data_IF_227740380891
#
_entry.id   IF_227740380891
#
_cell.length_a   1.000
_cell.length_b   1.000
_cell.length_c   1.000
_cell.angle_alpha   90.00
_cell.angle_beta   90.00
_cell.angle_gamma   90.00
#
_symmetry.space_group_name_H-M   'P 1'
#
loop_
_entity.id
_entity.type
_entity.pdbx_description
1 polymer ?
#
# COMPACT_ATOMS: atom_id res chain seq x y z
N UNK A 1 -6.76 7.67 20.18
CA UNK A 1 -5.49 6.86 20.16
C UNK A 1 -4.98 7.02 21.79
N UNK A 2 -4.85 5.79 22.54
CA UNK A 2 -4.62 6.34 24.09
C UNK A 2 -3.49 7.12 24.04
N UNK A 3 -3.08 7.49 25.26
CA UNK A 3 -1.60 8.43 25.61
C UNK A 3 -0.55 7.18 25.74
N UNK A 4 -0.63 5.68 26.05
CA UNK A 4 0.29 4.64 25.71
C UNK A 4 0.87 4.20 24.50
N UNK A 5 -0.61 4.31 23.95
CA UNK A 5 0.22 3.98 22.63
C UNK A 5 0.56 4.69 21.69
N UNK A 6 0.79 5.62 21.44
CA UNK A 6 1.22 7.04 21.00
C UNK A 6 2.66 6.50 21.51
N UNK A 7 2.98 6.36 23.00
CA UNK A 7 4.80 6.64 23.38
C UNK A 7 5.41 5.31 22.63
N UNK A 8 4.23 3.87 22.73
CA UNK A 8 5.26 2.90 21.99
C UNK A 8 5.28 2.96 20.93
N UNK A 9 4.21 3.61 20.16
CA UNK A 9 4.78 3.98 18.88
C UNK A 9 5.94 4.86 18.33
N UNK A 10 6.21 5.76 19.31
CA UNK A 10 7.46 6.53 19.71
C UNK A 10 8.95 5.61 19.32
N UNK A 11 8.66 4.60 20.76
CA UNK A 11 10.13 4.16 20.91
C UNK A 11 9.96 3.36 19.90
N UNK A 12 9.32 2.51 19.04
CA UNK A 12 9.50 1.39 17.87
C UNK A 12 9.76 2.61 16.83
N UNK A 13 9.53 3.39 16.30
CA UNK A 13 9.53 4.58 15.53
C UNK A 13 11.35 4.61 14.84
N UNK A 14 11.32 5.28 16.44
CA UNK A 14 13.26 5.62 16.68
C UNK A 14 13.63 4.34 16.35
N UNK A 15 13.53 2.90 16.49
CA UNK A 15 14.86 1.97 16.50
C UNK A 15 14.35 1.47 15.31
N UNK A 16 13.45 1.82 14.52
CA UNK A 16 12.93 1.06 13.08
C UNK A 16 14.65 0.91 11.98
N UNK A 17 15.03 2.00 12.35
CA UNK A 17 17.01 1.76 11.27
C UNK A 17 17.50 0.64 11.61
N UNK A 18 17.12 0.39 12.83
CA UNK A 18 17.76 -0.72 13.52
C UNK A 18 16.82 -2.38 13.44
N UNK A 19 15.54 -2.16 13.13
CA UNK A 19 14.63 -2.88 13.24
C UNK A 19 14.55 -4.19 11.85
N UNK A 20 14.36 -3.16 10.70
CA UNK A 20 14.18 -3.22 9.36
C UNK A 20 15.24 -2.77 8.21
N UNK A 21 15.20 -3.51 7.91
CA UNK A 21 16.14 -3.04 6.18
C UNK A 21 15.49 -2.07 5.22
N UNK A 22 14.13 -2.40 5.47
CA UNK A 22 12.47 -1.49 4.19
C UNK A 22 11.55 -0.83 5.63
N UNK A 23 11.33 -0.06 5.73
CA UNK A 23 10.19 0.85 6.55
C UNK A 23 9.30 1.49 5.41
N UNK A 24 8.01 0.95 4.68
CA UNK A 24 7.22 2.06 3.90
C UNK A 24 6.18 2.45 5.12
N UNK A 25 5.79 3.92 5.41
CA UNK A 25 4.28 4.12 5.96
C UNK A 25 3.68 5.22 5.37
N UNK A 26 2.89 4.58 4.96
CA UNK A 26 1.67 5.76 3.58
C UNK A 26 -0.02 5.47 4.64
N UNK A 27 -0.43 6.59 4.50
CA UNK A 27 -1.70 7.07 5.29
C UNK A 27 -2.54 6.64 4.33
N UNK A 28 -2.98 6.29 3.91
CA UNK A 28 -4.61 5.88 3.22
C UNK A 28 -5.48 6.65 3.66
N UNK A 29 -6.74 7.39 2.58
CA UNK A 29 -7.69 8.34 2.66
C UNK A 29 -9.04 7.74 3.67
N UNK A 30 -9.23 6.02 3.04
CA UNK A 30 -9.57 5.49 3.96
C UNK A 30 -9.41 3.85 4.00
N UNK A 31 -9.61 3.08 5.33
CA UNK A 31 -9.01 1.77 5.86
C UNK A 31 -9.50 1.08 4.85
N UNK A 32 -8.61 -0.43 4.88
CA UNK A 32 -8.43 -1.32 3.63
C UNK A 32 -8.51 -2.23 4.50
N UNK A 33 -9.88 -3.25 4.46
CA UNK A 33 -10.28 -4.12 5.17
C UNK A 33 -9.68 -5.58 4.13
N UNK A 34 -8.72 -5.56 3.22
CA UNK A 34 -7.90 -6.69 2.29
C UNK A 34 -6.78 -5.84 1.79
N UNK A 35 -5.95 -6.55 2.20
CA UNK A 35 -4.29 -6.53 1.00
C UNK A 35 -4.14 -7.89 0.71
N UNK A 36 -3.50 -7.05 -0.29
CA UNK A 36 -3.31 -8.81 -1.69
C UNK A 36 -1.72 -8.52 -2.64
N UNK A 37 -1.04 -9.08 -2.53
CA UNK A 37 0.14 -8.33 -3.77
C UNK A 37 0.06 -8.88 -4.83
N UNK A 38 -0.44 -8.05 -5.98
CA UNK A 38 -0.02 -9.24 -7.43
C UNK A 38 1.11 -9.12 -7.75
N UNK A 39 0.75 -10.26 -8.46
CA UNK A 39 2.12 -11.21 -9.24
C UNK A 39 3.07 -10.16 -9.64
N UNK A 40 2.52 -9.52 -10.83
CA UNK A 40 3.47 -8.55 -11.87
C UNK A 40 4.14 -7.89 -11.04
N UNK A 41 5.20 -7.27 -11.69
CA UNK A 41 6.47 -6.78 -11.41
C UNK A 41 6.79 -5.93 -12.44
N UNK A 42 6.78 -4.56 -12.40
CA UNK A 42 7.69 -3.77 -13.46
C UNK A 42 8.82 -3.43 -13.36
N UNK A 43 10.06 -2.82 -13.65
CA UNK A 43 11.34 -2.79 -13.55
C UNK A 43 11.34 -1.49 -14.63
N UNK A 44 11.55 -0.26 -13.90
CA UNK A 44 12.16 0.19 -15.20
C UNK A 44 13.28 0.66 -15.26
N UNK A 45 14.26 0.54 -16.53
CA UNK A 45 15.37 0.35 -16.81
C UNK A 45 16.68 1.46 -16.33
N UNK A 46 15.81 2.70 -16.31
CA UNK A 46 16.53 3.88 -16.06
C UNK A 46 16.71 4.03 -14.32
N UNK A 47 15.72 3.56 -13.39
CA UNK A 47 15.16 3.63 -12.11
C UNK A 47 15.63 2.43 -11.24
N UNK A 48 16.37 2.88 -10.12
CA UNK A 48 16.62 1.87 -8.90
C UNK A 48 15.68 1.51 -8.26
N UNK A 49 14.76 1.54 -8.41
CA UNK A 49 13.71 0.77 -7.74
C UNK A 49 12.57 0.14 -8.77
N UNK A 50 12.08 -1.28 -8.36
CA UNK A 50 10.73 -2.41 -9.10
C UNK A 50 9.54 -1.48 -8.23
N UNK A 51 8.56 -1.64 -9.17
CA UNK A 51 6.66 -1.37 -8.95
C UNK A 51 6.40 -2.32 -9.10
N UNK A 52 6.01 -2.76 -7.78
CA UNK A 52 4.80 -3.28 -7.07
C UNK A 52 3.35 -3.27 -7.14
N UNK A 53 2.57 -3.77 -7.27
CA UNK A 53 1.32 -3.77 -6.93
C UNK A 53 0.21 -4.56 -6.37
N UNK A 54 -0.28 -3.65 -5.27
CA UNK A 54 -1.08 -4.12 -4.28
C UNK A 54 -2.92 -4.27 -4.50
N UNK A 55 -3.36 -4.83 -4.16
CA UNK A 55 -4.46 -5.14 -4.29
C UNK A 55 -5.50 -4.42 -3.24
N UNK A 56 -5.96 -3.35 -3.01
CA UNK A 56 -6.89 -2.74 -1.29
C UNK A 56 -8.29 -2.65 -1.68
N UNK A 57 -8.89 -2.11 -1.24
CA UNK A 57 -10.24 -1.60 -0.91
C UNK A 57 -10.72 -0.64 -0.06
N UNK A 58 -11.21 -0.14 -0.20
CA UNK A 58 -12.61 1.19 0.69
C UNK A 58 -13.19 0.48 2.30
N UNK A 59 -13.19 1.10 3.01
CA UNK A 59 -14.13 0.95 3.87
C UNK A 59 -14.56 2.32 4.84
N UNK A 60 -15.91 2.57 4.01
CA UNK A 60 -16.67 3.76 4.39
C UNK A 60 -18.27 4.21 4.17
N UNK A 61 -18.72 4.63 5.03
CA UNK A 61 -20.03 4.76 4.90
C UNK A 61 -20.99 6.14 4.51
N UNK A 62 -19.46 6.93 3.94
CA UNK A 62 -19.60 8.53 4.05
C UNK A 62 -19.56 8.72 2.63
N UNK A 63 -18.58 8.17 1.79
CA UNK A 63 -18.89 7.89 -0.04
C UNK A 63 -18.63 6.46 -0.33
N UNK A 64 -18.40 6.84 -1.72
CA UNK A 64 -18.49 5.82 -2.81
C UNK A 64 -17.02 4.74 -2.21
N UNK A 65 -17.32 3.63 -2.13
CA UNK A 65 -16.57 3.16 -1.92
C UNK A 65 -15.82 1.90 -3.38
N UNK A 66 -14.88 1.73 -2.66
CA UNK A 66 -13.89 1.18 -4.31
C UNK A 66 -13.07 0.00 -4.09
N UNK A 67 -12.81 -0.84 -5.38
CA UNK A 67 -11.55 -1.52 -6.05
C UNK A 67 -10.62 -0.94 -6.22
N UNK A 68 -9.31 -0.84 -5.59
CA UNK A 68 -8.39 -0.04 -5.55
C UNK A 68 -6.90 -0.59 -5.74
N UNK A 69 -6.02 -0.29 -7.44
CA UNK A 69 -4.78 -1.24 -7.00
C UNK A 69 -4.16 -0.13 -6.68
N UNK A 70 -3.11 -0.15 -5.92
CA UNK A 70 -1.98 0.55 -5.29
C UNK A 70 -0.49 0.55 -6.01
N UNK A 71 -0.12 1.28 -6.91
CA UNK A 71 1.47 1.07 -6.83
C UNK A 71 2.03 1.72 -6.34
N UNK A 72 3.06 0.41 -5.94
CA UNK A 72 4.03 0.47 -4.43
C UNK A 72 5.50 0.41 -5.01
N UNK A 73 6.37 1.47 -5.22
CA UNK A 73 7.50 1.21 -5.20
C UNK A 73 8.34 0.49 -4.33
N UNK A 74 9.16 0.24 -4.70
CA UNK A 74 10.39 -1.06 -3.87
C UNK A 74 11.56 -0.43 -4.31
N UNK A 75 12.62 0.30 -3.66
CA UNK A 75 13.52 -0.06 -3.69
C UNK A 75 14.69 -1.29 -3.71
N UNK A 76 15.70 -1.01 -4.96
CA UNK A 76 16.17 -2.56 -5.65
C UNK A 76 17.37 -2.53 -4.24
N UNK A 77 17.62 -3.48 -4.45
CA UNK A 77 18.89 -4.35 -3.22
C UNK A 77 20.22 -3.41 -3.26
N UNK A 78 20.41 -2.49 -4.00
CA UNK A 78 21.14 -1.44 -4.51
C UNK A 78 21.08 0.15 -3.90
N UNK A 79 20.00 0.35 -3.76
CA UNK A 79 19.34 1.51 -2.75
C UNK A 79 20.56 1.76 -2.00
N UNK A 80 21.00 3.20 -1.45
CA UNK A 80 21.52 3.24 -0.57
C UNK A 80 20.42 3.67 0.80
N UNK A 81 20.27 3.14 2.16
CA UNK A 81 20.04 3.44 2.82
C UNK A 81 20.34 4.63 3.47
N UNK A 82 19.90 6.13 3.96
CA UNK A 82 20.33 6.98 4.54
C UNK A 82 19.68 7.20 5.64
N UNK A 83 20.43 6.77 6.92
CA UNK A 83 19.72 7.10 8.50
C UNK A 83 19.88 8.46 8.59
N UNK A 84 20.17 9.14 8.02
CA UNK A 84 20.01 10.91 8.26
C UNK A 84 18.90 11.83 7.68
N UNK A 85 18.17 10.64 6.60
CA UNK A 85 17.06 11.72 5.99
C UNK A 85 16.03 11.87 6.98
N UNK A 86 15.43 13.26 6.59
CA UNK A 86 14.19 13.35 7.34
C UNK A 86 13.40 14.01 5.90
N UNK A 87 12.48 13.18 6.57
CA UNK A 87 11.05 13.68 5.52
C UNK A 87 9.99 14.57 6.60
N UNK A 88 10.08 15.88 6.06
CA UNK A 88 9.54 17.27 6.44
C UNK A 88 8.21 17.13 6.51
N UNK A 89 7.66 16.37 5.44
CA UNK A 89 5.92 16.32 5.08
C UNK A 89 5.34 15.28 6.20
N UNK A 90 6.37 14.43 6.83
CA UNK A 90 6.04 13.55 7.91
C UNK A 90 7.02 13.63 8.91
N UNK A 91 7.54 14.51 9.19
CA UNK A 91 8.22 14.69 10.35
C UNK A 91 9.11 13.83 10.89
N UNK A 92 9.50 13.20 9.66
CA UNK A 92 10.70 11.73 10.42
C UNK A 92 11.91 11.68 9.84
N UNK A 93 12.53 11.15 10.60
CA UNK A 93 13.91 10.46 10.50
C UNK A 93 14.42 9.14 9.57
N UNK A 94 15.22 8.86 9.00
CA UNK A 94 15.34 7.60 8.42
C UNK A 94 14.00 6.93 6.97
N UNK A 95 14.95 6.73 6.16
CA UNK A 95 14.15 6.05 4.98
C UNK A 95 14.87 6.36 3.37
N UNK A 96 14.26 5.33 2.76
CA UNK A 96 14.19 5.00 1.54
C UNK A 96 13.93 5.86 0.70
N UNK A 97 12.96 7.03 1.70
CA UNK A 97 12.18 7.57 0.56
C UNK A 97 12.20 8.67 -0.57
N UNK A 98 13.50 9.22 -0.18
CA UNK A 98 14.23 10.54 -1.00
C UNK A 98 14.43 9.95 -2.61
N UNK A 99 14.47 8.67 -3.15
CA UNK A 99 14.61 8.23 -4.18
C UNK A 99 14.00 7.06 -4.93
N UNK A 100 13.06 6.24 -4.25
CA UNK A 100 12.45 5.04 -4.35
C UNK A 100 11.07 5.01 -5.12
N UNK A 101 10.75 6.58 -5.57
CA UNK A 101 9.44 7.09 -6.41
C UNK A 101 8.08 7.00 -4.99
N UNK A 102 6.70 7.42 -5.52
CA UNK A 102 5.64 7.51 -4.57
C UNK A 102 4.70 6.67 -4.66
N UNK A 103 4.18 6.38 -3.39
CA UNK A 103 3.31 5.49 -3.58
C UNK A 103 1.91 6.05 -3.94
N UNK A 104 1.17 5.23 -5.20
CA UNK A 104 0.28 6.33 -6.06
C UNK A 104 -0.98 5.16 -6.27
N UNK A 105 -2.16 5.55 -6.13
CA UNK A 105 -3.38 4.81 -6.67
C UNK A 105 -3.23 4.66 -8.43
N UNK A 106 -3.12 3.55 -9.09
CA UNK A 106 -2.89 3.20 -10.70
C UNK A 106 -4.43 3.17 -11.00
N UNK A 107 -5.12 2.19 -10.23
CA UNK A 107 -6.65 1.88 -10.82
C UNK A 107 -7.46 2.22 -9.73
N UNK A 108 -8.45 2.78 -9.40
CA UNK A 108 -9.72 2.90 -8.89
C UNK A 108 -11.11 2.88 -9.04
N UNK A 109 -11.73 1.35 -8.89
CA UNK A 109 -13.36 0.93 -9.50
C UNK A 109 -14.00 1.28 -8.89
N UNK A 110 -15.45 1.45 -8.82
CA UNK A 110 -16.49 1.83 -7.99
C UNK A 110 -16.86 0.72 -7.38
N UNK A 111 -17.36 0.19 -6.31
CA UNK A 111 -17.84 -0.71 -5.38
C UNK A 111 -18.86 -0.53 -4.87
N UNK A 112 -20.08 -1.78 -4.88
CA UNK A 112 -21.20 -1.58 -4.27
C UNK A 112 -21.44 -2.21 -2.73
N UNK A 113 -20.79 -1.15 -1.85
CA UNK A 113 -20.54 -1.09 -0.36
C UNK A 113 -18.95 -1.32 -0.36
N UNK A 114 -18.53 -1.66 1.29
CA UNK A 114 -17.17 -1.75 1.23
C UNK A 114 -16.38 -3.12 1.16
N UNK A 115 -15.39 -3.31 0.94
CA UNK A 115 -14.37 -4.25 0.20
C UNK A 115 -14.34 -5.37 1.32
N UNK A 116 -14.90 -6.29 2.07
CA UNK A 116 -14.35 -6.65 3.24
C UNK A 116 -13.25 -8.07 2.36
N UNK A 117 -13.55 -8.11 1.31
CA UNK A 117 -11.98 -8.97 0.67
C UNK A 117 -11.81 -9.08 -0.91
N UNK A 118 -10.81 -8.81 -1.23
CA UNK A 118 -10.76 -8.98 -2.67
C UNK A 118 -9.48 -9.69 -3.07
N UNK A 119 -9.63 -10.44 -3.98
CA UNK A 119 -8.66 -11.94 -4.43
C UNK A 119 -8.09 -11.66 -5.65
N UNK A 120 -7.62 -11.95 -6.55
CA UNK A 120 -7.01 -11.81 -8.02
C UNK A 120 -7.33 -13.36 -7.88
N UNK A 121 -7.71 -13.92 -9.58
CA UNK A 121 -7.37 -15.27 -9.77
C UNK A 121 -5.78 -15.42 -10.33
N UNK A 122 -5.01 -16.26 -9.50
CA UNK A 122 -3.93 -17.12 -9.77
C UNK A 122 -3.26 -16.85 -11.40
N UNK A 123 -4.32 -17.40 -12.13
CA UNK A 123 -4.26 -18.18 -13.53
C UNK A 123 -4.23 -16.95 -14.57
N UNK A 124 -4.55 -15.52 -13.93
CA UNK A 124 -5.48 -14.40 -14.55
C UNK A 124 -5.43 -13.56 -13.68
N UNK A 125 -4.35 -13.08 -13.34
CA UNK A 125 -4.18 -12.23 -11.82
C UNK A 125 -5.39 -10.81 -12.58
N UNK A 126 -5.60 -10.22 -14.05
CA UNK A 126 -6.32 -9.25 -13.46
C UNK A 126 -7.64 -9.16 -13.48
N UNK A 127 -8.42 -10.57 -13.10
CA UNK A 127 -9.43 -10.69 -12.93
C UNK A 127 -9.27 -10.87 -11.46
N UNK A 128 -10.44 -9.63 -10.12
CA UNK A 128 -10.48 -10.07 -9.23
C UNK A 128 -12.08 -10.24 -8.87
N UNK A 129 -11.74 -10.94 -7.74
CA UNK A 129 -12.71 -11.18 -7.49
C UNK A 129 -12.93 -10.59 -5.65
N UNK A 130 -14.16 -10.02 -5.18
CA UNK A 130 -14.44 -8.90 -4.44
C UNK A 130 -15.90 -9.58 -3.33
N UNK A 131 -15.98 -9.35 -2.02
CA UNK A 131 -16.92 -9.44 -1.02
C UNK A 131 -17.49 -8.52 -0.50
N UNK A 132 -18.62 -7.83 -1.30
CA UNK A 132 -19.41 -6.60 -0.40
C UNK A 132 -20.32 -7.22 0.62
N UNK A 133 -21.10 -6.35 1.24
CA UNK A 133 -21.94 -6.64 2.53
C UNK A 133 -22.53 -7.37 2.08
N UNK A 134 -23.55 -7.25 0.92
CA UNK A 134 -24.12 -8.18 -0.12
C UNK A 134 -24.43 -9.30 0.19
N UNK A 135 -25.44 -10.53 -0.31
CA UNK A 135 -25.53 -11.59 -0.14
C UNK A 135 -23.78 -11.85 -1.85
N UNK A 136 -24.18 -11.08 -2.43
CA UNK A 136 -23.42 -11.39 -3.72
C UNK A 136 -21.72 -11.40 -3.77
N UNK A 137 -21.54 -12.00 -4.96
CA UNK A 137 -20.03 -11.89 -5.32
C UNK A 137 -19.73 -11.18 -6.55
N UNK A 138 -18.79 -10.26 -6.39
CA UNK A 138 -18.53 -9.09 -7.84
C UNK A 138 -16.93 -9.64 -7.86
N UNK A 139 -17.37 -9.98 -9.79
CA UNK A 139 -15.67 -10.02 -10.42
C UNK A 139 -15.62 -9.24 -10.91
N UNK A 140 -14.39 -8.87 -10.96
CA UNK A 140 -13.50 -7.26 -12.06
C UNK A 140 -12.60 -7.67 -12.79
N UNK A 141 -12.61 -7.11 -14.08
CA UNK A 141 -11.51 -7.12 -14.38
C UNK A 141 -10.68 -5.62 -14.80
N UNK A 142 -9.66 -5.48 -14.55
CA UNK A 142 -9.17 -4.16 -14.49
C UNK A 142 -7.95 -3.86 -15.31
N UNK A 143 -8.10 -4.74 -16.38
CA UNK A 143 -7.48 -4.53 -17.94
C UNK A 143 -7.77 -3.67 -18.58
#
# INVERSE_FOLDING_TARGET
MSKIESTDYKIWKKNTPFLYDFLVTHSLEWPSLTVEWLPDLTRPETKDFSVHRLILGTHTTEEQNHLIILAVPFPSLQAEFDATSYDSEKDEFGGYVAKSGKIETEIKINHDGEVNRARHMPQIPCVIATKPPSSDVLVFDYT
#
